data_IF_369441467751
#
_entry.id   IF_369441467751
#
_cell.length_a   1.000
_cell.length_b   1.000
_cell.length_c   1.000
_cell.angle_alpha   90.00
_cell.angle_beta   90.00
_cell.angle_gamma   90.00
#
_symmetry.space_group_name_H-M   'P 1'
#
loop_
_entity.id
_entity.type
_entity.pdbx_description
1 polymer ?
#
# COMPACT_ATOMS: atom_id res chain seq x y z
N UNK A 1 -6.21 38.16 -28.65
CA UNK A 1 -6.16 39.73 -27.77
C UNK A 1 -6.51 40.68 -28.58
N UNK A 2 -6.86 41.40 -28.88
CA UNK A 2 -6.80 42.36 -30.13
C UNK A 2 -5.31 43.63 -29.38
N UNK A 3 -4.98 44.16 -30.32
CA UNK A 3 -3.77 44.81 -29.87
C UNK A 3 -3.51 46.16 -29.16
N UNK A 4 -4.94 46.50 -28.78
CA UNK A 4 -5.60 47.40 -27.51
C UNK A 4 -5.66 46.58 -26.17
N UNK A 5 -6.58 45.45 -26.18
CA UNK A 5 -6.50 44.59 -25.68
C UNK A 5 -5.52 44.32 -24.18
N UNK A 6 -4.18 43.70 -25.77
CA UNK A 6 -3.12 43.12 -24.98
C UNK A 6 -2.28 44.22 -24.07
N UNK A 7 -2.03 45.40 -24.99
CA UNK A 7 -1.62 46.64 -24.24
C UNK A 7 -2.34 46.95 -22.95
N UNK A 8 -3.48 46.84 -23.04
CA UNK A 8 -4.17 46.80 -21.29
C UNK A 8 -3.85 45.80 -20.50
N UNK A 9 -3.95 44.87 -20.75
CA UNK A 9 -3.55 43.39 -19.64
C UNK A 9 -1.73 43.72 -19.77
N UNK A 10 -1.11 44.53 -20.60
CA UNK A 10 0.36 44.45 -19.84
C UNK A 10 0.62 45.70 -18.94
N UNK A 11 -0.29 46.54 -19.11
CA UNK A 11 -0.37 47.51 -18.10
C UNK A 11 -1.13 47.27 -16.29
N UNK A 12 -1.96 46.43 -16.79
CA UNK A 12 -2.34 46.21 -15.30
C UNK A 12 -1.57 45.47 -14.73
N UNK A 13 -0.92 44.31 -15.28
CA UNK A 13 -0.28 43.44 -15.21
C UNK A 13 1.09 43.82 -14.64
N UNK A 14 1.75 44.85 -15.15
CA UNK A 14 3.04 45.52 -14.54
C UNK A 14 2.35 46.26 -13.30
N UNK A 15 1.36 46.39 -12.84
CA UNK A 15 0.79 47.61 -12.19
C UNK A 15 0.56 46.70 -10.65
N UNK A 16 0.16 45.53 -11.01
CA UNK A 16 0.05 43.99 -9.70
C UNK A 16 1.33 43.53 -9.60
N UNK A 17 2.01 43.17 -10.77
CA UNK A 17 3.54 42.76 -10.04
C UNK A 17 4.42 43.57 -9.52
N UNK A 18 4.23 44.79 -9.67
CA UNK A 18 4.85 45.82 -8.95
C UNK A 18 4.33 46.47 -7.66
N UNK A 19 3.05 46.35 -7.42
CA UNK A 19 2.24 46.46 -5.99
C UNK A 19 2.71 45.16 -5.01
N UNK A 20 3.02 44.15 -5.65
CA UNK A 20 2.83 42.57 -5.37
C UNK A 20 4.23 42.52 -4.47
N UNK A 21 5.14 43.21 -5.43
CA UNK A 21 6.64 43.12 -5.40
C UNK A 21 6.78 44.01 -3.46
N UNK A 22 6.21 45.31 -3.96
CA UNK A 22 6.50 46.04 -2.64
C UNK A 22 5.54 45.86 -1.19
N UNK A 23 4.56 45.23 -1.42
CA UNK A 23 3.72 44.37 -0.98
C UNK A 23 4.81 43.50 0.05
N UNK A 24 5.28 42.52 -0.70
CA UNK A 24 6.95 41.54 -0.67
C UNK A 24 7.88 41.87 0.40
N UNK A 25 7.89 43.31 0.06
CA UNK A 25 9.27 44.20 0.67
C UNK A 25 10.49 44.07 -0.33
N UNK A 26 10.28 43.62 -1.45
CA UNK A 26 11.73 43.28 -2.61
C UNK A 26 11.62 44.72 -3.08
N UNK A 27 13.37 44.96 -3.21
CA UNK A 27 13.57 46.05 -3.52
C UNK A 27 13.79 45.85 -5.81
N UNK A 28 12.75 45.97 -6.05
CA UNK A 28 12.87 45.69 -7.72
C UNK A 28 11.74 46.38 -8.30
N UNK A 29 11.97 46.76 -9.63
CA UNK A 29 10.72 46.73 -10.51
C UNK A 29 10.45 45.67 -11.40
N UNK A 30 9.56 45.58 -11.76
CA UNK A 30 9.12 44.72 -12.98
C UNK A 30 8.75 45.84 -14.26
N UNK A 31 8.93 45.70 -15.62
CA UNK A 31 8.52 46.02 -16.70
C UNK A 31 7.60 45.04 -17.69
N UNK A 32 6.53 45.48 -17.89
CA UNK A 32 5.58 44.65 -18.91
C UNK A 32 5.20 45.47 -20.00
N UNK A 33 6.25 44.69 -21.26
CA UNK A 33 6.15 45.36 -22.44
C UNK A 33 4.99 44.10 -23.19
N UNK A 34 3.91 45.05 -24.01
CA UNK A 34 2.93 44.21 -25.01
C UNK A 34 4.07 43.91 -26.13
N UNK A 35 4.11 42.88 -26.82
CA UNK A 35 4.75 42.62 -28.43
C UNK A 35 3.43 42.38 -29.26
N UNK A 36 3.69 43.79 -29.88
CA UNK A 36 2.20 43.49 -30.66
C UNK A 36 2.27 42.75 -31.68
N UNK A 37 3.33 42.24 -32.26
CA UNK A 37 3.35 41.62 -33.77
C UNK A 37 3.12 39.98 -33.18
N UNK A 38 2.97 39.22 -32.19
CA UNK A 38 2.94 38.31 -31.83
C UNK A 38 1.91 37.55 -30.60
N UNK A 39 1.10 38.71 -30.72
CA UNK A 39 0.13 38.52 -29.29
C UNK A 39 0.82 38.27 -27.96
N UNK A 40 1.89 38.25 -27.64
CA UNK A 40 2.57 38.12 -26.52
C UNK A 40 3.23 39.39 -25.77
N UNK A 41 3.39 38.85 -24.18
CA UNK A 41 3.73 40.32 -23.29
C UNK A 41 5.29 39.84 -22.77
N UNK A 42 6.16 40.41 -23.05
CA UNK A 42 7.41 40.75 -22.58
C UNK A 42 7.74 40.84 -20.66
N UNK A 43 7.79 40.66 -20.39
CA UNK A 43 8.11 40.53 -18.49
C UNK A 43 9.75 40.63 -18.20
N UNK A 44 10.20 41.65 -18.27
CA UNK A 44 11.49 42.36 -17.65
C UNK A 44 11.73 42.83 -16.15
N UNK A 45 12.15 41.88 -15.34
CA UNK A 45 12.95 42.81 -14.16
C UNK A 45 14.15 43.63 -14.33
N UNK A 46 13.98 44.90 -13.92
CA UNK A 46 14.75 45.71 -13.89
C UNK A 46 15.43 46.32 -12.68
N UNK A 47 15.95 45.18 -11.90
CA UNK A 47 16.88 45.16 -11.12
C UNK A 47 18.09 44.38 -11.46
N UNK A 48 19.35 45.47 -11.30
CA UNK A 48 20.38 45.43 -12.53
C UNK A 48 21.37 44.35 -11.67
N UNK A 49 21.36 43.59 -10.67
CA UNK A 49 22.03 42.61 -10.27
C UNK A 49 21.83 41.03 -10.59
N UNK A 50 23.30 40.75 -10.88
CA UNK A 50 23.01 39.09 -11.29
C UNK A 50 22.00 37.99 -10.82
N UNK A 51 21.23 38.31 -9.72
CA UNK A 51 19.98 37.51 -9.15
C UNK A 51 18.80 37.90 -9.57
N UNK A 52 18.63 38.38 -10.70
CA UNK A 52 17.21 39.08 -11.16
C UNK A 52 16.48 38.38 -12.18
N UNK A 53 16.10 36.99 -11.69
CA UNK A 53 15.53 36.19 -11.62
C UNK A 53 13.68 36.26 -12.00
N UNK A 54 12.64 36.08 -12.72
CA UNK A 54 11.19 36.19 -12.57
C UNK A 54 10.70 34.64 -12.36
N UNK A 55 10.86 34.01 -11.64
CA UNK A 55 10.18 33.13 -11.50
C UNK A 55 8.51 32.84 -11.49
N UNK A 56 7.73 31.65 -12.13
CA UNK A 56 6.07 30.96 -11.28
C UNK A 56 6.22 30.18 -10.29
N UNK A 57 5.97 29.82 -9.39
CA UNK A 57 5.70 29.16 -8.32
C UNK A 57 4.70 28.66 -9.04
N UNK A 58 4.48 26.94 -8.88
CA UNK A 58 4.04 26.08 -9.27
C UNK A 58 3.93 25.01 -10.30
N UNK A 59 4.84 25.49 -11.32
CA UNK A 59 4.96 24.66 -12.34
C UNK A 59 5.49 23.11 -12.24
N UNK A 60 5.09 21.92 -12.57
CA UNK A 60 5.52 20.86 -12.40
C UNK A 60 6.46 20.41 -13.85
N UNK A 61 6.03 21.29 -14.75
CA UNK A 61 6.76 20.92 -15.90
C UNK A 61 8.64 20.89 -16.12
N UNK A 62 8.96 19.99 -16.23
CA UNK A 62 10.42 19.22 -15.55
C UNK A 62 11.50 19.96 -17.48
N UNK A 63 10.81 20.22 -17.99
CA UNK A 63 11.18 20.39 -19.53
C UNK A 63 10.17 21.09 -20.99
N UNK A 64 10.90 22.31 -20.88
CA UNK A 64 9.82 23.01 -22.26
C UNK A 64 11.02 22.28 -23.57
N UNK A 65 10.59 21.29 -24.12
CA UNK A 65 11.42 21.13 -25.42
C UNK A 65 11.05 21.81 -26.46
N UNK A 66 11.59 22.89 -27.72
CA UNK A 66 11.31 22.96 -28.61
C UNK A 66 10.52 22.55 -29.72
N UNK A 67 9.13 22.56 -30.20
CA UNK A 67 8.69 21.42 -30.83
C UNK A 67 7.74 19.98 -30.92
N UNK A 68 7.61 20.07 -29.37
CA UNK A 68 6.57 18.91 -29.59
C UNK A 68 5.48 19.38 -28.58
N UNK A 69 4.00 19.23 -29.24
CA UNK A 69 2.37 19.73 -29.08
C UNK A 69 2.72 19.76 -27.51
N UNK A 70 1.40 21.15 -27.72
CA UNK A 70 1.05 21.93 -26.52
C UNK A 70 0.92 20.82 -25.41
N UNK A 71 1.52 21.36 -24.21
CA UNK A 71 0.97 20.95 -22.95
C UNK A 71 1.26 21.63 -21.65
N UNK A 72 0.14 22.81 -21.83
CA UNK A 72 -0.30 23.21 -20.34
C UNK A 72 0.17 23.93 -19.46
N UNK A 73 1.22 24.35 -19.15
CA UNK A 73 1.60 25.72 -18.84
C UNK A 73 1.74 26.88 -19.44
N UNK A 74 1.32 27.89 -18.58
CA UNK A 74 1.57 28.88 -18.97
C UNK A 74 3.31 29.68 -19.18
N UNK A 75 3.49 29.19 -18.22
CA UNK A 75 5.07 29.75 -17.89
C UNK A 75 6.08 28.83 -19.30
N UNK A 76 5.74 27.44 -19.75
CA UNK A 76 6.02 27.13 -21.04
C UNK A 76 6.12 27.87 -22.27
N UNK A 77 4.78 28.75 -22.60
CA UNK A 77 4.83 29.83 -23.76
C UNK A 77 5.63 31.02 -23.18
N UNK A 78 5.85 31.55 -21.78
CA UNK A 78 6.69 33.11 -21.80
C UNK A 78 8.26 32.71 -21.52
N UNK A 79 8.61 31.11 -21.58
CA UNK A 79 10.47 30.81 -20.96
C UNK A 79 10.82 30.48 -22.18
N UNK A 80 9.93 29.76 -23.32
CA UNK A 80 10.31 29.16 -25.00
C UNK A 80 12.02 29.83 -25.37
N UNK A 81 12.60 30.84 -24.88
CA UNK A 81 13.60 31.37 -25.48
C UNK A 81 15.10 31.65 -24.44
N UNK A 82 15.13 31.24 -23.59
CA UNK A 82 16.54 31.45 -22.82
C UNK A 82 16.96 30.43 -22.23
N UNK A 83 17.70 29.59 -23.45
CA UNK A 83 17.91 27.87 -23.01
C UNK A 83 18.95 27.61 -21.91
N UNK A 84 20.00 28.64 -21.35
CA UNK A 84 21.20 28.63 -20.85
C UNK A 84 21.44 29.23 -19.24
N UNK A 85 20.47 30.18 -19.40
CA UNK A 85 20.75 30.86 -17.79
C UNK A 85 19.93 30.72 -16.50
N UNK A 86 19.01 29.74 -16.78
CA UNK A 86 18.05 29.41 -15.60
C UNK A 86 18.26 27.86 -15.42
N UNK A 87 19.07 27.34 -16.08
CA UNK A 87 19.01 25.55 -15.49
C UNK A 87 19.86 25.61 -13.74
N UNK A 88 20.19 26.82 -13.28
CA UNK A 88 20.56 26.70 -12.09
C UNK A 88 20.13 27.43 -11.25
N UNK A 89 18.50 28.15 -11.61
CA UNK A 89 17.43 28.44 -10.00
C UNK A 89 16.21 27.74 -10.12
N UNK A 90 16.53 26.77 -11.00
CA UNK A 90 15.27 25.95 -10.71
C UNK A 90 15.57 24.71 -9.62
N UNK A 91 14.69 25.00 -8.36
CA UNK A 91 14.74 24.22 -7.25
C UNK A 91 14.01 23.06 -7.47
N UNK A 92 14.64 21.95 -7.92
CA UNK A 92 14.68 20.48 -8.09
C UNK A 92 14.30 19.89 -6.85
N UNK A 93 12.96 19.93 -6.75
CA UNK A 93 12.56 19.13 -5.86
C UNK A 93 12.78 17.99 -5.61
N UNK A 94 13.24 17.41 -6.35
CA UNK A 94 13.85 16.13 -6.45
C UNK A 94 14.83 15.72 -5.71
N UNK A 95 14.69 14.51 -4.64
CA UNK A 95 15.46 14.22 -3.50
C UNK A 95 16.75 13.50 -4.82
N UNK A 96 17.94 13.79 -4.61
CA UNK A 96 19.04 13.26 -5.14
C UNK A 96 20.18 12.59 -4.57
N UNK A 97 21.28 11.72 -4.84
CA UNK A 97 21.72 10.94 -4.50
C UNK A 97 22.81 11.70 -3.67
N UNK A 98 23.46 11.86 -2.97
CA UNK A 98 24.87 12.46 -2.28
C UNK A 98 25.99 11.78 -2.11
N UNK A 99 26.36 10.64 -2.95
CA UNK A 99 27.61 10.10 -3.22
C UNK A 99 27.45 9.47 -4.15
N UNK A 100 28.48 9.21 -5.21
CA UNK A 100 28.81 8.38 -6.31
C UNK A 100 28.76 6.90 -5.89
N UNK A 101 28.53 5.65 -6.32
CA UNK A 101 28.95 4.18 -6.41
C UNK A 101 29.42 3.88 -7.52
N UNK A 102 30.00 3.38 -7.29
CA UNK A 102 30.98 3.07 -9.35
C UNK A 102 30.31 1.92 -8.91
N UNK A 103 29.78 1.66 -10.90
CA UNK A 103 29.55 0.53 -11.17
C UNK A 103 30.25 -1.17 -11.01
N UNK A 104 29.75 -2.24 -10.63
CA UNK A 104 30.69 -2.87 -9.95
C UNK A 104 31.09 -3.19 -8.63
N UNK A 105 30.00 -2.13 -8.06
CA UNK A 105 30.41 -2.17 -6.08
C UNK A 105 29.56 -3.00 -5.64
N UNK A 106 29.80 -3.37 -4.37
CA UNK A 106 29.01 -4.56 -4.19
C UNK A 106 28.82 -4.56 -2.46
N UNK A 107 27.41 -5.10 -2.09
CA UNK A 107 26.95 -5.24 -0.52
C UNK A 107 26.67 -6.43 -0.28
N UNK A 108 26.43 -6.67 0.75
CA UNK A 108 25.41 -8.20 1.08
C UNK A 108 24.40 -7.77 1.30
N UNK A 109 23.42 -9.01 0.74
CA UNK A 109 22.30 -9.46 1.54
C UNK A 109 22.05 -10.32 1.72
N UNK A 110 21.66 -10.08 3.25
CA UNK A 110 21.16 -11.96 3.86
C UNK A 110 19.89 -12.28 3.60
N UNK A 111 19.56 -13.46 3.36
CA UNK A 111 18.07 -14.03 3.11
C UNK A 111 17.96 -15.19 3.97
N UNK A 112 17.23 -15.25 4.87
CA UNK A 112 16.87 -16.38 5.97
C UNK A 112 18.57 -16.96 6.72
N UNK A 113 19.11 -15.64 6.94
CA UNK A 113 20.14 -16.41 7.80
C UNK A 113 21.70 -16.76 6.35
N UNK A 114 20.92 -16.70 4.69
CA UNK A 114 22.37 -17.24 4.10
C UNK A 114 22.47 -15.57 3.44
N UNK A 115 24.20 -15.38 3.32
CA UNK A 115 24.28 -14.31 2.59
C UNK A 115 24.67 -14.35 1.14
N UNK A 116 23.82 -13.46 0.43
CA UNK A 116 24.59 -13.45 -1.09
C UNK A 116 25.03 -12.39 -1.31
N UNK A 117 25.91 -11.93 -1.89
CA UNK A 117 26.75 -10.94 -2.81
C UNK A 117 25.79 -10.40 -3.96
N UNK A 118 25.45 -9.43 -3.81
CA UNK A 118 24.90 -7.79 -4.49
C UNK A 118 26.10 -7.58 -5.12
N UNK A 119 25.30 -6.98 -6.66
CA UNK A 119 26.64 -6.30 -7.16
C UNK A 119 25.66 -5.19 -8.10
N UNK A 120 26.38 -4.06 -8.00
CA UNK A 120 25.82 -2.88 -8.80
C UNK A 120 25.88 -2.75 -10.03
N UNK A 121 25.17 -3.00 -11.36
CA UNK A 121 25.40 -3.05 -12.96
C UNK A 121 25.69 -1.86 -13.42
N UNK A 122 25.09 -1.09 -12.93
CA UNK A 122 25.41 0.26 -13.16
C UNK A 122 25.48 1.31 -12.39
N UNK A 123 26.24 2.30 -12.66
CA UNK A 123 27.27 3.16 -11.39
C UNK A 123 25.79 4.19 -11.25
N UNK A 124 25.52 4.57 -10.07
CA UNK A 124 24.75 5.63 -9.24
C UNK A 124 25.52 6.96 -9.14
N UNK A 125 25.56 7.94 -10.02
CA UNK A 125 26.42 9.14 -9.88
C UNK A 125 25.91 10.56 -8.83
N UNK A 126 26.50 10.91 -7.91
CA UNK A 126 26.45 11.79 -7.66
C UNK A 126 25.24 12.96 -8.35
N UNK A 127 23.99 13.39 -7.85
CA UNK A 127 22.95 14.05 -8.43
C UNK A 127 22.22 13.12 -9.25
N UNK A 128 22.32 12.12 -9.60
CA UNK A 128 20.89 11.46 -9.85
C UNK A 128 19.90 11.50 -8.93
N UNK A 129 18.56 11.20 -9.82
CA UNK A 129 17.39 10.83 -9.18
C UNK A 129 17.36 10.05 -8.05
N UNK A 130 16.55 10.08 -6.98
CA UNK A 130 16.42 8.99 -5.73
C UNK A 130 15.82 7.69 -6.52
N UNK A 131 14.89 8.10 -7.60
CA UNK A 131 13.92 7.06 -8.08
C UNK A 131 15.31 6.21 -9.31
N UNK A 132 15.76 6.61 -10.16
CA UNK A 132 16.72 6.27 -10.66
C UNK A 132 17.43 5.23 -10.02
N UNK A 133 18.38 5.86 -8.65
CA UNK A 133 19.19 5.03 -7.94
C UNK A 133 18.44 3.63 -7.24
N UNK A 134 16.56 4.24 -6.80
CA UNK A 134 16.19 3.24 -6.88
C UNK A 134 15.79 2.10 -7.17
N UNK A 135 15.31 2.31 -8.80
CA UNK A 135 15.49 1.10 -10.11
C UNK A 135 16.76 0.12 -10.19
N UNK A 136 17.94 1.21 -10.57
CA UNK A 136 18.96 0.34 -10.53
C UNK A 136 19.30 -0.46 -9.37
N UNK A 137 19.00 -0.35 -8.13
CA UNK A 137 18.99 -0.94 -6.88
C UNK A 137 18.37 -2.53 -6.62
N UNK A 138 16.86 -1.79 -7.01
CA UNK A 138 16.15 -2.76 -7.07
C UNK A 138 16.28 -3.79 -8.21
N UNK A 139 17.09 -3.64 -9.38
CA UNK A 139 17.93 -4.70 -10.61
C UNK A 139 19.14 -5.34 -9.76
N UNK A 140 19.41 -4.91 -9.04
CA UNK A 140 20.84 -5.30 -8.30
C UNK A 140 20.21 -6.89 -6.89
N UNK A 141 19.71 -5.41 -6.50
CA UNK A 141 18.77 -6.69 -5.13
C UNK A 141 18.07 -7.95 -6.03
N UNK A 142 17.17 -8.00 -6.84
CA UNK A 142 16.55 -9.11 -7.80
C UNK A 142 17.72 -9.72 -8.28
N UNK A 143 18.84 -9.62 -9.14
CA UNK A 143 20.12 -10.58 -9.69
C UNK A 143 20.26 -11.02 -8.27
N UNK A 144 20.39 -10.29 -7.31
CA UNK A 144 21.05 -11.22 -5.83
C UNK A 144 20.55 -12.50 -5.65
N UNK A 145 18.85 -12.18 -4.99
CA UNK A 145 18.02 -13.02 -5.27
C UNK A 145 18.25 -14.28 -6.18
N UNK A 146 18.41 -13.92 -7.29
CA UNK A 146 18.38 -14.76 -8.42
C UNK A 146 19.28 -15.65 -8.05
N UNK A 147 20.27 -15.08 -7.36
CA UNK A 147 21.98 -16.31 -7.34
C UNK A 147 21.87 -16.55 -5.78
N UNK A 148 20.57 -15.88 -5.09
CA UNK A 148 20.49 -17.20 -3.67
C UNK A 148 19.41 -18.12 -4.26
N UNK A 149 18.57 -18.25 -4.90
CA UNK A 149 17.43 -19.46 -5.46
C UNK A 149 18.86 -20.40 -6.11
N UNK A 150 19.57 -19.68 -6.90
CA UNK A 150 20.52 -21.14 -7.41
C UNK A 150 21.34 -21.50 -6.67
N UNK A 151 21.60 -21.00 -5.28
CA UNK A 151 22.28 -21.64 -4.11
C UNK A 151 21.69 -22.23 -3.19
N UNK A 152 20.38 -22.14 -2.90
CA UNK A 152 19.40 -22.57 -1.64
C UNK A 152 18.52 -23.80 -2.79
N UNK A 153 18.23 -23.76 -3.87
CA UNK A 153 17.62 -24.49 -4.73
C UNK A 153 15.99 -24.15 -4.49
N UNK A 154 15.53 -23.00 -3.81
CA UNK A 154 14.76 -22.33 -3.27
C UNK A 154 13.85 -21.46 -5.11
N UNK A 155 12.58 -20.56 -4.76
CA UNK A 155 12.18 -20.66 -6.09
C UNK A 155 11.47 -19.14 -5.27
N UNK A 156 12.11 -18.26 -4.87
CA UNK A 156 11.79 -16.85 -4.13
C UNK A 156 11.79 -15.89 -5.56
N UNK A 157 10.53 -15.27 -5.97
CA UNK A 157 10.04 -14.22 -6.75
C UNK A 157 10.88 -12.94 -6.96
N UNK A 158 11.89 -12.79 -7.49
CA UNK A 158 12.91 -12.09 -7.68
C UNK A 158 12.02 -10.37 -7.66
N UNK A 159 11.01 -10.48 -8.36
CA UNK A 159 9.79 -9.14 -8.79
C UNK A 159 9.48 -8.72 -7.30
N UNK A 160 8.94 -10.00 -6.51
CA UNK A 160 8.30 -9.13 -5.41
C UNK A 160 9.56 -8.10 -4.48
N UNK A 161 10.73 -8.58 -4.98
CA UNK A 161 11.65 -7.43 -3.83
C UNK A 161 11.29 -5.96 -4.90
N UNK A 162 11.03 -5.29 -4.05
CA UNK A 162 10.63 -4.26 -4.69
C UNK A 162 11.63 -2.80 -3.87
N UNK A 163 11.36 -1.03 -4.57
CA UNK A 163 12.47 -0.61 -3.53
C UNK A 163 11.96 0.75 -4.24
N UNK A 164 11.25 1.41 -3.17
CA UNK A 164 10.90 2.40 -3.49
C UNK A 164 12.31 3.99 -2.76
N UNK A 165 11.80 4.70 -3.40
CA UNK A 165 12.19 6.56 -3.33
C UNK A 165 11.15 6.83 -2.59
N UNK A 166 11.99 7.13 -0.81
CA UNK A 166 11.05 8.04 -0.22
C UNK A 166 11.25 9.59 0.09
N UNK A 167 9.83 10.15 0.08
CA UNK A 167 10.06 11.31 0.32
C UNK A 167 10.44 12.23 1.02
N UNK A 168 11.03 11.62 2.26
CA UNK A 168 12.49 11.34 3.36
C UNK A 168 13.80 11.87 3.01
N UNK A 169 13.91 11.03 1.57
CA UNK A 169 14.91 11.05 1.06
C UNK A 169 15.87 9.54 1.59
N UNK A 170 14.99 8.92 1.84
CA UNK A 170 15.77 7.29 1.95
C UNK A 170 14.96 6.45 1.11
N UNK A 171 15.99 5.05 1.06
CA UNK A 171 15.36 4.21 0.20
C UNK A 171 15.19 2.87 0.91
N UNK A 172 13.52 2.49 0.74
CA UNK A 172 13.72 1.21 0.97
C UNK A 172 13.30 0.07 0.69
N UNK A 173 13.61 -1.19 0.85
CA UNK A 173 13.67 -2.11 0.29
C UNK A 173 12.27 -3.13 0.91
N UNK A 174 11.75 -3.90 -0.06
CA UNK A 174 10.31 -4.29 0.55
C UNK A 174 10.18 -6.02 -0.30
N UNK A 175 9.33 -6.58 0.43
CA UNK A 175 8.98 -8.27 -0.10
C UNK A 175 7.68 -8.51 -0.12
N UNK A 176 7.14 -8.47 -1.23
CA UNK A 176 5.63 -8.51 -1.19
C UNK A 176 5.13 -10.34 -1.46
N UNK A 177 6.39 -10.82 -1.57
CA UNK A 177 5.72 -12.48 -1.87
C UNK A 177 4.99 -12.98 -1.23
N UNK A 178 4.77 -14.45 -1.24
CA UNK A 178 3.97 -15.04 -0.11
C UNK A 178 4.34 -15.82 0.84
N UNK A 179 6.07 -16.19 0.96
CA UNK A 179 6.35 -17.09 1.50
C UNK A 179 6.83 -15.87 2.73
N UNK A 180 6.73 -16.21 3.95
CA UNK A 180 7.44 -15.55 5.05
C UNK A 180 9.11 -15.59 5.08
N UNK A 181 9.83 -14.22 4.47
CA UNK A 181 11.14 -14.06 4.86
C UNK A 181 11.79 -13.04 5.35
N UNK A 182 13.03 -13.60 6.01
CA UNK A 182 13.63 -12.03 6.69
C UNK A 182 15.00 -12.00 6.30
N UNK A 183 15.16 -10.73 5.79
CA UNK A 183 16.29 -10.14 4.94
C UNK A 183 16.99 -8.68 5.43
N UNK A 184 18.23 -8.54 5.45
CA UNK A 184 18.87 -7.84 5.83
C UNK A 184 20.58 -7.30 4.94
N UNK A 185 20.86 -6.31 4.78
CA UNK A 185 21.91 -5.33 3.85
C UNK A 185 22.96 -5.43 5.20
N UNK A 186 24.24 -5.70 4.49
CA UNK A 186 25.48 -5.00 5.25
C UNK A 186 26.51 -4.70 4.28
N UNK A 187 28.09 -4.28 4.51
CA UNK A 187 28.74 -4.21 3.87
C UNK A 187 29.87 -5.63 3.04
N UNK A 188 29.93 -5.61 1.95
CA UNK A 188 30.54 -6.61 1.42
C UNK A 188 32.16 -6.25 1.49
N UNK A 189 32.64 -7.63 2.21
CA UNK A 189 34.20 -7.85 2.25
C UNK A 189 34.53 -8.64 1.53
N UNK A 190 35.27 -8.08 0.33
CA UNK A 190 36.24 -8.96 -0.38
C UNK A 190 37.26 -9.56 -0.04
N UNK A 191 36.45 -11.22 -0.12
CA UNK A 191 37.74 -12.54 0.51
C UNK A 191 39.21 -12.43 0.38
N UNK A 192 39.14 -11.88 -0.93
CA UNK A 192 40.65 -11.87 -1.25
C UNK A 192 41.70 -10.47 -1.26
N UNK A 193 41.08 -9.61 -1.02
CA UNK A 193 41.49 -8.12 -0.74
C UNK A 193 41.76 -7.87 1.28
N UNK A 194 40.50 -9.08 1.28
CA UNK A 194 40.58 -8.15 2.89
C UNK A 194 39.49 -6.83 3.31
N UNK A 195 39.03 -5.71 2.20
CA UNK A 195 38.66 -5.43 1.72
C UNK A 195 37.33 -4.77 2.03
N UNK A 196 36.59 -4.44 3.01
CA UNK A 196 35.35 -3.91 3.36
C UNK A 196 34.71 -2.75 2.49
N UNK A 197 33.87 -2.91 1.97
CA UNK A 197 33.14 -1.88 1.08
C UNK A 197 32.42 -0.95 1.72
N UNK A 198 31.59 0.21 1.40
CA UNK A 198 30.96 1.32 1.72
C UNK A 198 29.74 1.33 0.91
N UNK A 199 29.47 0.35 -0.18
CA UNK A 199 28.22 0.54 -1.04
C UNK A 199 26.28 0.82 0.02
N UNK A 200 26.55 -0.39 0.83
CA UNK A 200 25.41 -0.35 1.18
C UNK A 200 25.22 1.05 2.40
N UNK A 201 26.20 1.56 3.12
CA UNK A 201 26.10 2.97 3.69
C UNK A 201 26.03 4.08 2.86
N UNK A 202 26.66 4.11 1.72
CA UNK A 202 26.20 4.92 0.71
C UNK A 202 24.67 5.29 0.19
N UNK A 203 24.04 3.77 -0.12
CA UNK A 203 22.60 4.07 -0.61
C UNK A 203 21.49 3.71 0.83
N UNK A 204 22.25 3.50 1.97
CA UNK A 204 21.52 3.96 3.04
C UNK A 204 20.79 2.88 3.61
N UNK A 205 21.37 1.74 3.34
CA UNK A 205 20.69 0.35 3.58
C UNK A 205 21.03 -0.36 4.97
N UNK A 206 22.13 -0.08 5.96
CA UNK A 206 23.45 -0.39 6.83
C UNK A 206 22.41 -0.99 8.10
N UNK A 207 21.47 -0.18 8.33
CA UNK A 207 20.18 0.35 9.39
C UNK A 207 18.71 -0.59 8.55
N UNK A 208 18.22 -1.08 7.39
CA UNK A 208 17.14 -0.92 7.46
C UNK A 208 17.24 -2.92 7.29
N UNK A 209 16.84 -3.74 8.24
CA UNK A 209 16.31 -4.90 8.04
C UNK A 209 14.58 -4.89 7.87
N UNK A 210 14.17 -5.79 6.71
CA UNK A 210 13.02 -5.97 7.05
C UNK A 210 12.65 -7.28 7.27
N UNK A 211 11.42 -7.07 8.16
CA UNK A 211 10.73 -8.43 8.77
C UNK A 211 10.06 -8.33 7.40
N UNK A 212 9.41 -9.54 6.75
CA UNK A 212 8.92 -9.26 5.14
C UNK A 212 7.35 -8.37 5.29
N UNK A 213 6.85 -6.99 5.01
CA UNK A 213 5.75 -7.14 4.57
C UNK A 213 4.99 -8.02 3.74
N UNK A 214 4.59 -9.20 4.49
CA UNK A 214 3.54 -9.13 5.04
C UNK A 214 3.03 -7.95 5.79
N UNK A 215 2.41 -7.28 5.09
CA UNK A 215 1.22 -6.32 5.91
C UNK A 215 0.34 -7.04 6.35
N UNK A 216 0.50 -7.20 7.93
CA UNK A 216 -0.07 -8.27 8.62
C UNK A 216 -1.27 -8.43 8.01
N UNK A 217 -1.26 -9.66 7.35
CA UNK A 217 -2.05 -10.05 6.73
C UNK A 217 -3.53 -10.93 7.82
N UNK A 218 -3.79 -10.19 7.91
CA UNK A 218 -4.48 -10.23 9.73
C UNK A 218 -5.15 -11.38 9.00
N UNK A 219 -5.33 -12.37 10.56
CA UNK A 219 -6.08 -13.69 10.60
C UNK A 219 -7.84 -13.13 10.44
N UNK A 220 -8.05 -14.01 9.11
CA UNK A 220 -9.38 -13.30 8.46
C UNK A 220 -10.18 -14.59 9.19
N UNK A 221 -11.06 -14.39 10.09
CA UNK A 221 -11.98 -15.26 10.39
C UNK A 221 -13.00 -15.35 9.87
N UNK A 222 -13.89 -16.19 9.26
CA UNK A 222 -14.84 -16.32 8.99
C UNK A 222 -16.47 -16.63 10.08
N UNK A 223 -16.71 -15.72 10.36
CA UNK A 223 -17.62 -15.37 11.90
C UNK A 223 -19.36 -15.60 11.21
N UNK A 224 -20.11 -15.58 10.36
CA UNK A 224 -20.81 -15.96 9.63
C UNK A 224 -21.55 -17.05 8.42
N UNK A 225 -22.44 -17.40 8.69
CA UNK A 225 -23.17 -18.27 7.51
C UNK A 225 -23.00 -17.88 5.94
N UNK A 226 -22.98 -16.57 5.96
CA UNK A 226 -23.01 -16.08 4.03
C UNK A 226 -21.87 -15.54 4.10
N UNK A 227 -21.76 -15.16 2.62
CA UNK A 227 -20.42 -14.82 2.25
C UNK A 227 -20.11 -13.55 2.66
N UNK A 228 -18.79 -13.40 3.02
CA UNK A 228 -18.69 -11.99 3.74
C UNK A 228 -18.74 -11.12 4.63
N UNK A 229 -19.25 -12.31 5.46
CA UNK A 229 -19.64 -12.62 6.53
C UNK A 229 -17.69 -12.58 7.64
N UNK A 230 -17.13 -11.60 7.44
CA UNK A 230 -15.66 -12.25 7.66
C UNK A 230 -15.57 -10.87 8.74
N UNK A 231 -14.72 -11.31 9.99
CA UNK A 231 -13.11 -10.57 10.51
C UNK A 231 -11.89 -10.92 11.23
N UNK A 232 -11.64 -9.56 10.58
CA UNK A 232 -9.55 -9.54 10.06
C UNK A 232 -9.56 -8.79 11.42
N UNK A 233 -8.51 -9.84 11.92
CA UNK A 233 -7.59 -9.05 12.69
C UNK A 233 -5.87 -9.37 12.60
N UNK A 234 -5.33 -8.24 13.46
CA UNK A 234 -3.76 -8.55 12.56
C UNK A 234 -2.87 -8.39 14.50
N UNK A 235 -1.75 -9.38 14.48
CA UNK A 235 -1.15 -8.76 15.33
C UNK A 235 0.11 -8.41 15.40
N UNK A 236 0.43 -7.39 15.76
CA UNK A 236 1.77 -6.98 15.05
C UNK A 236 2.97 -7.58 15.58
N UNK A 237 4.29 -7.73 15.31
CA UNK A 237 5.43 -8.58 15.60
C UNK A 237 5.61 -8.42 17.40
N UNK A 238 6.04 -9.42 18.05
CA UNK A 238 5.90 -9.17 19.92
C UNK A 238 7.39 -9.94 20.01
N UNK A 239 8.36 -9.84 19.28
CA UNK A 239 9.68 -10.39 19.21
C UNK A 239 10.30 -9.35 19.81
N UNK A 240 11.06 -9.82 20.98
CA UNK A 240 12.49 -8.77 21.58
C UNK A 240 13.13 -7.61 20.84
N UNK A 241 13.46 -8.00 19.49
CA UNK A 241 13.55 -7.06 18.39
C UNK A 241 12.48 -6.15 18.07
N UNK A 242 11.22 -6.41 17.33
CA UNK A 242 10.00 -5.60 17.29
C UNK A 242 9.40 -4.71 18.09
N UNK A 243 10.03 -5.12 19.54
CA UNK A 243 9.79 -4.14 20.71
C UNK A 243 10.85 -3.17 21.59
N UNK A 244 11.80 -3.38 20.78
CA UNK A 244 12.90 -2.42 20.94
C UNK A 244 13.58 -2.93 21.71
N UNK A 245 13.46 -3.97 22.70
CA UNK A 245 14.51 -4.61 23.72
C UNK A 245 15.28 -5.41 23.52
N UNK A 246 15.82 -5.57 22.24
CA UNK A 246 16.35 -6.74 21.84
C UNK A 246 18.36 -6.35 22.16
N UNK A 247 19.58 -6.92 22.36
CA UNK A 247 20.88 -6.74 22.15
C UNK A 247 21.03 -5.61 23.04
N UNK A 248 21.47 -4.19 22.79
CA UNK A 248 22.33 -3.28 23.93
C UNK A 248 21.28 -2.45 24.07
N UNK A 249 19.79 -2.30 23.72
CA UNK A 249 18.74 -1.30 24.20
C UNK A 249 18.32 -1.43 25.56
N UNK A 250 19.20 -2.36 26.16
CA UNK A 250 18.83 -2.99 27.28
C UNK A 250 20.32 -3.01 28.01
N UNK A 251 20.96 -1.84 28.40
CA UNK A 251 22.18 -1.99 28.80
C UNK A 251 21.75 -1.41 30.26
N UNK A 252 22.28 -2.20 31.32
CA UNK A 252 22.13 -1.52 32.69
C UNK A 252 23.19 -1.50 33.12
N UNK A 253 24.80 -1.30 32.80
CA UNK A 253 25.86 -1.15 32.97
C UNK A 253 26.07 0.35 33.57
N UNK A 254 25.69 1.05 33.42
CA UNK A 254 25.28 2.95 33.86
C UNK A 254 24.31 3.26 34.12
N UNK A 255 23.90 4.31 35.11
CA UNK A 255 23.27 5.06 35.59
C UNK A 255 22.23 5.52 34.17
N UNK A 256 23.07 6.46 33.12
CA UNK A 256 22.02 6.72 32.18
C UNK A 256 21.80 5.43 31.68
N UNK A 257 22.13 4.25 31.15
CA UNK A 257 21.74 3.26 30.76
C UNK A 257 20.59 2.60 30.74
N UNK A 258 20.61 2.90 32.19
CA UNK A 258 19.79 2.09 33.03
C UNK A 258 18.47 2.70 32.82
N UNK A 259 18.46 4.03 32.97
CA UNK A 259 17.23 5.15 32.42
C UNK A 259 16.37 4.64 31.28
N UNK A 260 17.48 4.91 30.23
CA UNK A 260 16.58 4.95 29.21
C UNK A 260 16.28 3.41 28.65
N UNK A 261 16.84 2.49 29.13
CA UNK A 261 16.33 0.73 29.19
C UNK A 261 15.24 0.60 30.11
N UNK A 262 14.70 1.41 31.12
CA UNK A 262 13.21 1.28 31.82
C UNK A 262 12.56 1.97 31.25
N UNK A 263 12.57 2.94 30.32
CA UNK A 263 11.64 3.72 29.18
C UNK A 263 11.62 2.97 28.03
N UNK A 264 12.54 2.33 27.62
CA UNK A 264 12.41 1.08 26.42
C UNK A 264 11.38 0.14 27.16
N UNK A 265 11.83 -0.67 28.01
CA UNK A 265 10.57 -1.72 28.70
C UNK A 265 9.24 -0.80 29.05
N UNK A 266 9.23 -0.18 28.96
CA UNK A 266 7.88 0.70 29.39
C UNK A 266 7.01 0.83 27.96
N UNK A 267 8.01 1.16 26.98
CA UNK A 267 7.19 1.32 26.06
C UNK A 267 6.79 -0.35 24.98
N UNK A 268 7.81 -0.97 25.52
CA UNK A 268 7.09 -2.80 24.84
C UNK A 268 6.15 -3.02 25.68
N UNK A 269 5.84 -2.97 27.17
CA UNK A 269 5.00 -2.73 28.10
C UNK A 269 3.85 -2.27 27.78
N UNK A 270 3.81 -0.92 27.51
CA UNK A 270 2.77 -0.69 26.86
C UNK A 270 2.22 -1.33 25.64
N UNK A 271 3.23 -1.11 24.21
CA UNK A 271 2.64 -2.14 23.18
C UNK A 271 1.62 -3.78 23.33
N UNK A 272 2.57 -4.16 23.99
CA UNK A 272 1.65 -5.69 24.69
C UNK A 272 0.68 -5.48 24.95
N UNK A 273 0.55 -4.51 26.30
CA UNK A 273 -1.02 -4.53 26.82
C UNK A 273 -2.25 -3.83 25.75
N UNK A 274 -1.60 -3.00 24.57
CA UNK A 274 -1.98 -2.58 23.57
C UNK A 274 -2.97 -3.48 22.56
N UNK A 275 -2.13 -5.02 22.37
CA UNK A 275 -2.18 -5.64 21.63
C UNK A 275 -2.96 -7.11 22.42
N UNK A 276 -3.16 -7.27 23.41
CA UNK A 276 -3.83 -7.97 25.01
C UNK A 276 -5.41 -7.31 24.89
N UNK A 277 -5.52 -5.95 24.80
CA UNK A 277 -6.63 -5.35 24.76
C UNK A 277 -7.46 -5.09 23.53
N UNK A 278 -6.66 -5.16 22.69
CA UNK A 278 -6.92 -5.60 21.47
C UNK A 278 -7.69 -6.92 21.38
N UNK A 279 -6.79 -7.69 21.65
CA UNK A 279 -7.21 -9.54 21.58
C UNK A 279 -8.87 -9.83 22.33
N UNK A 280 -8.77 -9.19 23.66
CA UNK A 280 -10.05 -9.26 24.40
C UNK A 280 -10.89 -8.46 23.66
N UNK A 281 -11.14 -7.50 22.68
CA UNK A 281 -11.91 -6.91 22.02
C UNK A 281 -12.68 -8.06 20.91
N UNK A 282 -11.29 -8.65 20.74
CA UNK A 282 -12.24 -9.53 19.30
C UNK A 282 -12.30 -10.53 20.09
N UNK A 283 -12.11 -11.07 21.29
CA UNK A 283 -12.79 -12.10 21.98
C UNK A 283 -14.45 -12.19 22.59
N UNK A 284 -14.05 -10.87 22.81
CA UNK A 284 -16.00 -10.53 23.21
C UNK A 284 -17.35 -10.37 21.95
N UNK A 285 -16.43 -9.91 20.59
CA UNK A 285 -17.02 -9.85 19.32
C UNK A 285 -17.50 -11.42 18.94
N UNK A 286 -16.39 -12.27 19.43
CA UNK A 286 -16.48 -13.59 18.53
C UNK A 286 -17.71 -14.43 19.61
N UNK A 287 -17.43 -13.49 21.05
CA UNK A 287 -18.48 -14.70 21.95
C UNK A 287 -19.78 -13.95 21.71
N UNK A 288 -19.89 -13.02 21.67
CA UNK A 288 -21.60 -11.98 20.71
C UNK A 288 -21.50 -12.80 19.63
N UNK A 289 -21.02 -12.60 18.38
CA UNK A 289 -20.82 -13.00 17.31
C UNK A 289 -21.92 -14.84 17.82
N UNK A 290 -21.34 -15.67 18.18
CA UNK A 290 -21.46 -16.87 18.55
C UNK A 290 -22.76 -17.27 18.96
N UNK A 291 -22.83 -16.39 19.98
CA UNK A 291 -24.43 -16.30 21.16
C UNK A 291 -25.31 -15.87 20.15
N UNK A 292 -25.27 -15.08 19.08
CA UNK A 292 -26.46 -14.86 18.05
C UNK A 292 -26.48 -15.84 16.86
N UNK A 293 -25.09 -16.43 16.54
CA UNK A 293 -25.70 -17.68 15.42
C UNK A 293 -26.17 -19.07 16.31
N UNK A 294 -26.03 -18.74 17.05
CA UNK A 294 -26.81 -20.10 18.32
C UNK A 294 -28.26 -19.77 17.66
N UNK A 295 -28.46 -18.53 18.40
CA UNK A 295 -30.05 -17.94 18.38
C UNK A 295 -30.72 -18.36 16.93
N UNK A 296 -29.71 -17.77 16.21
CA UNK A 296 -30.32 -17.67 14.58
C UNK A 296 -30.55 -19.31 14.26
N UNK A 297 -29.17 -20.07 14.35
CA UNK A 297 -29.83 -21.84 14.26
C UNK A 297 -30.86 -22.49 14.86
N UNK A 298 -30.86 -21.89 16.27
CA UNK A 298 -32.20 -22.50 16.96
C UNK A 298 -33.84 -22.14 16.10
N UNK A 299 -33.36 -20.82 15.91
CA UNK A 299 -34.43 -20.12 15.17
C UNK A 299 -34.56 -21.05 13.75
N UNK A 300 -33.89 -20.90 13.04
CA UNK A 300 -33.84 -21.53 11.54
C UNK A 300 -34.19 -23.26 11.91
N UNK A 301 -33.36 -23.87 12.66
CA UNK A 301 -34.02 -25.52 13.12
C UNK A 301 -35.43 -25.37 13.64
N UNK A 302 -36.18 -24.47 14.26
CA UNK A 302 -37.48 -24.51 14.37
C UNK A 302 -38.24 -23.93 13.13
N UNK A 303 -37.86 -22.90 12.54
CA UNK A 303 -38.51 -23.03 10.89
C UNK A 303 -38.26 -24.22 9.89
N UNK A 304 -37.53 -24.59 9.98
CA UNK A 304 -37.35 -26.16 9.54
C UNK A 304 -37.86 -26.82 10.22
N UNK A 305 -38.14 -27.53 11.20
CA UNK A 305 -39.13 -28.16 11.77
C UNK A 305 -40.49 -27.75 11.45
N UNK A 306 -40.93 -26.71 11.39
CA UNK A 306 -42.12 -26.15 10.78
C UNK A 306 -42.78 -26.51 9.49
N UNK A 307 -41.54 -26.61 8.71
CA UNK A 307 -42.02 -26.41 7.22
C UNK A 307 -41.68 -28.58 7.00
N UNK A 308 -40.78 -29.01 7.72
CA UNK A 308 -40.80 -30.38 7.03
C UNK A 308 -41.41 -31.32 7.92
N UNK A 309 -41.61 -31.14 9.43
CA UNK A 309 -41.82 -32.19 10.64
C UNK A 309 -43.39 -31.61 10.12
N UNK A 310 -44.32 -32.76 10.09
CA UNK A 310 -46.04 -33.00 10.48
C UNK A 310 -45.98 -32.98 11.90
N UNK A 311 -47.57 -32.16 11.88
CA UNK A 311 -47.89 -32.26 13.59
C UNK A 311 -48.50 -33.96 13.20
N UNK A 312 -47.69 -35.23 14.29
CA UNK A 312 -48.53 -36.18 14.21
C UNK A 312 -49.68 -36.64 15.01
N UNK A 313 -49.96 -35.25 15.55
CA UNK A 313 -51.74 -35.62 16.51
C UNK A 313 -52.70 -35.46 15.02
N UNK A 314 -52.18 -34.52 14.01
CA UNK A 314 -53.36 -34.00 13.02
C UNK A 314 -53.11 -35.09 11.88
N UNK A 315 -51.73 -35.67 11.29
CA UNK A 315 -51.53 -36.98 10.31
C UNK A 315 -52.13 -38.14 10.92
N UNK A 316 -52.31 -38.70 12.22
CA UNK A 316 -52.98 -39.45 12.82
C UNK A 316 -54.28 -39.67 12.82
N UNK A 317 -54.84 -38.63 12.63
CA UNK A 317 -56.11 -38.16 12.55
C UNK A 317 -56.19 -38.87 11.20
N UNK A 318 -55.84 -37.83 10.55
CA UNK A 318 -56.09 -38.11 9.12
C UNK A 318 -55.66 -39.40 8.28
N UNK A 319 -54.97 -39.88 8.84
CA UNK A 319 -54.33 -41.44 8.71
C UNK A 319 -55.72 -42.20 9.13
N UNK A 320 -55.98 -42.25 10.32
CA UNK A 320 -57.18 -42.86 10.93
C UNK A 320 -58.27 -43.00 10.44
N UNK A 321 -59.18 -41.64 9.95
CA UNK A 321 -59.80 -41.79 8.63
C UNK A 321 -59.80 -42.20 7.25
N UNK A 322 -58.65 -42.07 6.75
CA UNK A 322 -58.45 -42.67 5.92
C UNK A 322 -58.62 -44.27 5.75
N UNK A 323 -57.90 -44.83 6.60
CA UNK A 323 -58.16 -46.32 6.83
C UNK A 323 -59.57 -46.65 7.33
N UNK A 324 -60.15 -45.98 7.94
CA UNK A 324 -61.80 -46.56 8.23
C UNK A 324 -62.53 -45.74 6.68
N UNK A 325 -62.29 -45.11 6.34
CA UNK A 325 -62.62 -45.07 4.24
C UNK A 325 -62.12 -45.81 3.70
N UNK A 326 -61.16 -46.57 3.76
CA UNK A 326 -60.90 -47.29 2.42
C UNK A 326 -60.78 -48.84 3.43
N UNK A 327 -61.23 -49.05 4.41
CA UNK A 327 -62.15 -50.26 5.14
C UNK A 327 -63.90 -50.33 4.45
N UNK A 328 -64.55 -48.97 4.66
CA UNK A 328 -65.81 -48.58 4.30
C UNK A 328 -65.92 -48.60 2.48
N UNK A 329 -64.93 -48.33 1.88
CA UNK A 329 -64.71 -48.23 0.54
C UNK A 329 -64.55 -49.74 0.03
N UNK A 330 -63.47 -50.60 0.49
CA UNK A 330 -63.89 -51.90 0.35
C UNK A 330 -64.91 -52.39 0.65
N UNK A 331 -65.66 -52.13 1.97
CA UNK A 331 -66.93 -52.54 2.00
C UNK A 331 -68.01 -52.30 1.53
N UNK A 332 -68.19 -51.29 0.69
CA UNK A 332 -68.83 -50.81 -0.15
C UNK A 332 -68.66 -51.09 -1.48
N UNK A 333 -67.73 -51.61 -2.09
CA UNK A 333 -67.21 -52.30 -2.91
C UNK A 333 -67.88 -53.11 -3.33
N UNK A 334 -67.40 -54.63 -1.79
CA UNK A 334 -67.72 -55.88 -2.28
C UNK A 334 -69.45 -55.76 -1.80
N UNK A 335 -69.99 -54.82 -0.99
CA UNK A 335 -71.80 -54.70 -1.38
C UNK A 335 -71.98 -54.33 -1.91
N UNK A 336 -71.54 -53.69 -3.19
CA UNK A 336 -72.12 -53.16 -4.51
C UNK A 336 -71.77 -54.59 -5.39
N UNK A 337 -70.83 -55.09 -5.43
CA UNK A 337 -70.50 -56.48 -6.68
C UNK A 337 -71.15 -57.83 -6.13
N UNK A 338 -72.01 -57.89 -4.87
CA UNK A 338 -73.40 -58.61 -4.07
C UNK A 338 -74.50 -57.87 -4.80
N UNK A 339 -74.84 -56.86 -5.03
CA UNK A 339 -76.11 -56.39 -5.18
C UNK A 339 -76.41 -56.09 -6.60
N UNK A 340 -75.10 -56.17 -7.42
CA UNK A 340 -74.95 -56.74 -8.97
C UNK A 340 -75.59 -58.13 -9.36
N UNK A 341 -74.85 -59.07 -8.45
CA UNK A 341 -74.79 -60.71 -8.46
C UNK A 341 -76.00 -60.96 -8.04
N UNK A 342 -76.88 -60.05 -7.43
CA UNK A 342 -78.79 -60.10 -6.93
C UNK A 342 -79.20 -60.01 -8.00
N UNK A 343 -78.90 -59.02 -8.82
CA UNK A 343 -79.77 -58.75 -10.25
C UNK A 343 -79.48 -59.81 -11.20
N UNK A 344 -78.06 -59.75 -11.48
CA UNK A 344 -78.24 -61.41 -12.32
C UNK A 344 -78.62 -62.80 -12.09
N UNK A 345 -78.84 -62.99 -10.89
CA UNK A 345 -79.67 -63.90 -10.14
C UNK A 345 -81.33 -63.28 -11.28
N UNK A 346 -81.90 -62.20 -11.19
CA UNK A 346 -82.64 -61.80 -11.38
C UNK A 346 -83.23 -61.44 -12.50
N UNK A 347 -82.08 -62.06 -13.53
CA UNK A 347 -82.58 -62.43 -15.09
C UNK A 347 -81.59 -63.56 -15.46
N UNK A 348 -81.83 -64.39 -14.82
CA UNK A 348 -81.44 -65.56 -15.48
C UNK A 348 -83.42 -66.51 -15.00
#
# INVERSE_FOLDING_TARGET
MTDAQTKSFATDLETLLNNAAKEAGVKGTVTVKANATAGKVDIKSNNDGEDSSFGFVGTTATTVTQGAADTDSFGAVLLSGQSDANKANTVDATMKVNSTIANGSSFTMTINGTEVKATTTAAINEGDTLKSAATQLQTDIQTAVGKYNAAMGTNLTATDFTVTANKDGSLSVEYSGDEEITFSFGEYTDSTTGTTGTTASKLGLTNKTSGSSTSNKGITLQIGANEGQTMNFTLDEMSADALGVAGKNVDLSTQDSAQKATTAIDAAIKKVSAARGQMGAVQNRLEHTINNLDTASENLQTAESRIRDTDMAEEMVNYSKNSILAQAGQSMLAQANQANQGVLTLLQ
#
